data_IF_614909227250
#
_entry.id   IF_614909227250
#
_cell.length_a   1.000
_cell.length_b   1.000
_cell.length_c   1.000
_cell.angle_alpha   90.00
_cell.angle_beta   90.00
_cell.angle_gamma   90.00
#
_symmetry.space_group_name_H-M   'P 1'
#
loop_
_entity.id
_entity.type
_entity.pdbx_description
1 polymer ?
#
# COMPACT_ATOMS: atom_id res chain seq x y z
N UNK A 1 -18.51 14.87 -25.71
CA UNK A 1 -18.11 13.16 -25.26
C UNK A 1 -17.01 13.91 -24.70
N UNK A 2 -17.04 14.07 -23.09
CA UNK A 2 -16.06 14.19 -22.07
C UNK A 2 -15.36 12.94 -22.13
N UNK A 3 -14.05 13.55 -22.54
CA UNK A 3 -12.47 13.17 -22.92
C UNK A 3 -12.35 11.42 -21.86
N UNK A 4 -12.36 10.64 -22.92
CA UNK A 4 -12.20 9.26 -22.19
C UNK A 4 -10.61 9.30 -21.61
N UNK A 5 -9.67 10.80 -21.84
CA UNK A 5 -8.06 10.62 -21.24
C UNK A 5 -7.96 11.36 -19.66
N UNK A 6 -10.00 12.11 -19.33
CA UNK A 6 -9.94 12.65 -17.97
C UNK A 6 -10.27 11.55 -17.35
N UNK A 7 -10.73 10.50 -17.42
CA UNK A 7 -11.29 9.27 -16.97
C UNK A 7 -10.28 8.23 -16.77
N UNK A 8 -9.14 8.23 -17.44
CA UNK A 8 -8.24 7.98 -17.39
C UNK A 8 -7.02 8.56 -16.04
N UNK A 9 -6.97 9.69 -16.20
CA UNK A 9 -6.27 10.17 -15.28
C UNK A 9 -6.64 10.66 -13.91
N UNK A 10 -8.10 10.66 -13.81
CA UNK A 10 -8.63 10.48 -12.38
C UNK A 10 -8.39 8.87 -11.88
N UNK A 11 -8.09 7.84 -12.50
CA UNK A 11 -8.34 6.55 -12.31
C UNK A 11 -6.64 6.43 -11.84
N UNK A 12 -5.79 6.96 -12.39
CA UNK A 12 -4.24 6.61 -11.89
C UNK A 12 -4.24 7.73 -11.06
N UNK A 13 -4.57 9.09 -10.94
CA UNK A 13 -4.42 9.79 -9.45
C UNK A 13 -4.98 9.17 -8.07
N UNK A 14 -6.50 8.43 -8.48
CA UNK A 14 -7.01 7.44 -7.58
C UNK A 14 -6.19 6.11 -6.79
N UNK A 15 -5.65 5.94 -8.01
CA UNK A 15 -4.82 4.63 -7.89
C UNK A 15 -3.42 5.09 -6.87
N UNK A 16 -2.90 6.16 -7.62
CA UNK A 16 -1.69 6.75 -6.35
C UNK A 16 -1.86 7.20 -5.33
N UNK A 17 -3.00 8.12 -4.72
CA UNK A 17 -3.44 8.49 -3.68
C UNK A 17 -3.84 6.89 -3.44
N UNK A 18 -4.78 6.07 -3.08
CA UNK A 18 -4.45 4.89 -2.48
C UNK A 18 -3.40 3.77 -2.07
N UNK A 19 -2.32 4.05 -3.27
CA UNK A 19 -1.13 3.24 -2.83
C UNK A 19 -0.62 4.50 -1.88
N UNK A 20 -0.27 5.65 -1.83
CA UNK A 20 0.13 6.86 -0.83
C UNK A 20 -0.54 6.54 0.50
N UNK A 21 -1.93 6.09 0.76
CA UNK A 21 -2.30 6.09 1.59
C UNK A 21 -2.21 4.53 2.26
N UNK A 22 -2.33 3.65 1.79
CA UNK A 22 -1.87 2.55 2.43
C UNK A 22 -1.00 2.38 2.54
N UNK A 23 0.40 2.43 1.89
CA UNK A 23 1.90 2.99 3.01
C UNK A 23 1.97 3.73 4.02
N UNK A 24 1.30 4.81 4.29
CA UNK A 24 1.05 5.59 5.04
C UNK A 24 0.68 4.47 6.38
N UNK A 25 -0.79 3.90 5.97
CA UNK A 25 -1.10 3.05 7.19
C UNK A 25 -0.59 2.15 7.49
N UNK A 26 0.84 1.60 6.42
CA UNK A 26 1.44 0.36 7.14
C UNK A 26 2.57 0.83 7.68
N UNK A 27 2.90 2.40 7.52
CA UNK A 27 4.06 2.85 9.01
C UNK A 27 3.78 3.19 9.91
N UNK A 28 2.27 3.47 10.06
CA UNK A 28 1.85 4.27 11.31
C UNK A 28 1.43 2.81 12.03
N UNK A 29 0.75 1.69 11.02
CA UNK A 29 0.88 0.36 12.04
C UNK A 29 2.14 -0.31 12.56
N UNK A 30 3.35 -0.23 11.62
CA UNK A 30 4.42 -0.19 12.28
C UNK A 30 5.50 0.12 13.22
N UNK A 31 5.24 1.48 13.28
CA UNK A 31 5.23 2.47 14.40
C UNK A 31 4.44 2.56 15.59
N UNK A 32 3.55 1.85 15.76
CA UNK A 32 2.70 1.62 17.03
C UNK A 32 3.14 2.39 17.92
N UNK A 33 4.73 1.58 18.38
CA UNK A 33 4.67 1.85 19.69
C UNK A 33 5.59 3.18 19.83
N UNK A 34 5.56 3.72 18.99
CA UNK A 34 6.72 4.87 19.05
C UNK A 34 5.42 6.31 18.70
N UNK A 35 4.58 5.64 18.14
CA UNK A 35 3.34 6.68 18.20
C UNK A 35 2.53 6.90 19.68
N UNK A 36 2.39 5.68 20.64
CA UNK A 36 2.04 5.49 21.50
C UNK A 36 3.05 6.42 22.50
N UNK A 37 4.38 6.51 22.51
CA UNK A 37 5.02 7.13 23.43
C UNK A 37 5.19 8.61 22.72
N UNK A 38 5.11 8.85 21.89
CA UNK A 38 4.69 10.43 20.81
C UNK A 38 3.93 11.04 21.60
N UNK A 39 2.40 10.45 21.88
CA UNK A 39 1.15 10.60 22.72
C UNK A 39 1.00 10.75 23.74
N UNK A 40 2.04 10.04 24.66
CA UNK A 40 2.50 9.73 26.21
C UNK A 40 3.44 10.97 26.40
N UNK A 41 3.91 11.22 25.60
CA UNK A 41 4.94 12.98 25.63
C UNK A 41 4.02 13.89 25.92
N UNK A 42 3.44 14.22 24.59
CA UNK A 42 2.69 15.00 23.97
C UNK A 42 1.86 15.67 25.73
N UNK A 43 1.31 14.45 26.01
CA UNK A 43 0.34 14.84 27.11
C UNK A 43 0.91 15.33 28.04
N UNK A 44 2.65 15.05 28.07
CA UNK A 44 3.00 15.41 29.68
C UNK A 44 3.45 16.89 29.30
N UNK A 45 4.33 17.12 28.10
CA UNK A 45 5.09 18.32 27.72
C UNK A 45 4.20 19.11 26.97
N UNK A 46 2.87 18.93 26.12
CA UNK A 46 2.26 19.97 25.35
C UNK A 46 3.27 20.17 24.07
N UNK A 47 4.57 20.22 23.73
CA UNK A 47 4.99 20.29 22.50
C UNK A 47 6.12 19.75 22.48
N UNK A 48 6.46 18.91 21.37
CA UNK A 48 7.74 18.10 21.41
C UNK A 48 8.49 18.70 19.79
N UNK A 49 10.01 18.79 20.24
CA UNK A 49 10.64 18.94 18.81
C UNK A 49 11.25 17.83 18.07
N UNK A 50 11.83 18.32 16.61
CA UNK A 50 12.30 17.29 15.77
C UNK A 50 13.16 16.49 16.63
N UNK A 51 14.31 16.95 17.71
CA UNK A 51 15.08 16.27 18.30
C UNK A 51 14.47 15.40 19.62
N UNK A 52 13.07 15.38 19.91
CA UNK A 52 12.00 14.95 20.98
C UNK A 52 11.95 13.38 19.87
N UNK A 53 11.22 14.08 18.94
CA UNK A 53 10.84 12.87 17.87
C UNK A 53 11.78 11.98 17.57
N UNK A 54 13.36 12.21 17.09
CA UNK A 54 14.26 11.71 16.65
C UNK A 54 14.44 10.47 17.69
N UNK A 55 14.78 11.24 19.10
CA UNK A 55 15.01 10.42 20.54
C UNK A 55 14.07 8.95 20.76
N UNK A 56 12.75 9.47 20.76
CA UNK A 56 11.62 8.29 20.27
C UNK A 56 11.53 7.36 19.42
N UNK A 57 11.70 7.81 18.49
CA UNK A 57 12.26 6.87 17.30
C UNK A 57 13.26 5.64 17.17
N UNK A 58 14.38 6.43 18.13
CA UNK A 58 15.97 5.34 18.26
C UNK A 58 15.60 4.51 19.42
N UNK A 59 15.04 5.52 20.57
CA UNK A 59 14.84 4.57 21.66
C UNK A 59 13.42 3.45 21.57
N UNK A 60 12.52 3.65 20.89
CA UNK A 60 11.47 2.48 20.69
C UNK A 60 11.39 1.56 18.98
N UNK A 61 12.76 1.45 18.59
CA UNK A 61 12.68 0.70 17.71
C UNK A 61 11.80 1.48 16.19
N UNK A 62 11.84 2.12 15.99
CA UNK A 62 10.72 2.58 14.82
C UNK A 62 11.38 2.80 13.45
N UNK A 63 10.74 2.63 12.65
CA UNK A 63 11.07 2.23 11.34
C UNK A 63 10.64 3.96 10.45
N UNK A 64 12.19 3.81 9.88
CA UNK A 64 11.73 5.28 9.03
C UNK A 64 11.74 4.66 7.54
N UNK A 65 11.23 5.38 6.82
CA UNK A 65 11.42 5.23 5.43
C UNK A 65 12.76 5.51 4.53
N UNK A 66 13.71 4.92 3.94
CA UNK A 66 15.15 5.15 3.23
C UNK A 66 14.41 6.16 1.97
N UNK A 67 15.43 7.44 1.61
CA UNK A 67 15.34 7.74 0.40
C UNK A 67 16.11 6.76 -0.58
N UNK A 68 15.51 6.44 -2.02
CA UNK A 68 14.19 7.64 -2.34
C UNK A 68 12.89 6.41 -1.53
N UNK A 69 12.17 7.50 -1.44
CA UNK A 69 11.07 6.81 -0.59
C UNK A 69 9.89 6.32 -2.22
N UNK A 70 9.61 4.96 -2.14
CA UNK A 70 8.94 4.25 -2.88
C UNK A 70 7.10 3.67 -2.80
N UNK A 71 6.40 3.59 -3.06
CA UNK A 71 4.88 3.48 -3.05
C UNK A 71 4.63 1.81 -3.67
N UNK A 72 5.50 1.84 -4.37
CA UNK A 72 5.74 -0.38 -4.67
C UNK A 72 5.55 -1.16 -3.58
N UNK A 73 6.37 -1.19 -2.55
CA UNK A 73 6.64 -1.64 -1.53
C UNK A 73 5.47 -2.57 -0.63
N UNK A 74 4.11 -2.02 -1.16
CA UNK A 74 3.27 -2.74 -0.17
C UNK A 74 2.32 -3.21 -1.18
N UNK A 75 2.59 -3.45 -2.24
CA UNK A 75 2.05 -4.31 -2.87
C UNK A 75 2.83 -6.01 -3.52
N UNK A 76 4.28 -5.68 -3.11
CA UNK A 76 5.30 -6.97 -3.60
C UNK A 76 4.55 -8.05 -2.65
N UNK A 77 4.03 -8.02 -1.35
CA UNK A 77 4.07 -8.92 -0.29
C UNK A 77 2.41 -9.34 -0.56
N UNK A 78 1.67 -9.16 -0.87
CA UNK A 78 0.45 -9.40 -1.61
C UNK A 78 0.19 -9.59 -3.25
N UNK A 79 1.07 -9.27 -4.11
CA UNK A 79 1.14 -9.63 -5.44
C UNK A 79 1.78 -11.03 -5.67
N UNK A 80 2.20 -11.58 -4.54
CA UNK A 80 2.96 -12.85 -4.62
C UNK A 80 1.57 -14.17 -3.90
N UNK A 81 0.63 -14.14 -3.72
CA UNK A 81 0.10 -14.47 -2.94
C UNK A 81 -1.56 -14.30 -3.74
N UNK A 82 -1.48 -14.00 -5.24
CA UNK A 82 -2.64 -13.92 -6.19
C UNK A 82 -2.58 -15.43 -7.37
N UNK A 83 -2.64 -16.90 -5.87
CA UNK A 83 -2.47 -17.85 -6.92
C UNK A 83 -3.38 -17.94 -8.26
N UNK A 84 -2.74 -17.93 -9.46
CA UNK A 84 -3.02 -18.66 -10.59
C UNK A 84 -4.67 -19.59 -10.26
N UNK A 85 -5.62 -18.52 -10.86
CA UNK A 85 -6.61 -19.01 -11.17
C UNK A 85 -6.47 -19.73 -12.83
N UNK A 86 -5.77 -20.42 -12.95
CA UNK A 86 -6.56 -21.57 -14.32
C UNK A 86 -7.72 -21.86 -14.45
N UNK A 87 -8.68 -21.55 -14.79
CA UNK A 87 -9.90 -21.33 -14.94
C UNK A 87 -10.95 -21.41 -16.26
N UNK A 88 -10.25 -21.93 -17.03
CA UNK A 88 -11.08 -22.17 -18.24
C UNK A 88 -12.73 -22.18 -18.56
N UNK A 89 -12.64 -21.40 -19.58
CA UNK A 89 -13.84 -21.13 -20.36
C UNK A 89 -13.44 -20.71 -22.41
N UNK A 90 -13.31 -21.69 -23.01
CA UNK A 90 -13.66 -21.42 -23.97
C UNK A 90 -14.34 -22.69 -24.19
N UNK A 91 -15.89 -22.38 -24.44
CA UNK A 91 -17.05 -22.78 -25.43
C UNK A 91 -16.45 -22.49 -26.50
N UNK A 92 -16.25 -24.20 -27.53
CA UNK A 92 -16.17 -24.37 -28.46
C UNK A 92 -16.89 -25.98 -29.23
N UNK A 93 -17.71 -26.07 -28.34
CA UNK A 93 -18.37 -27.58 -28.74
C UNK A 93 -18.90 -27.30 -30.54
N UNK A 94 -17.83 -27.90 -31.27
CA UNK A 94 -17.82 -28.33 -32.65
C UNK A 94 -18.48 -30.14 -32.73
N UNK A 95 -19.26 -30.36 -32.70
CA UNK A 95 -19.83 -31.97 -32.79
C UNK A 95 -19.30 -31.86 -34.70
N UNK A 96 -18.86 -32.61 -35.23
CA UNK A 96 -18.58 -33.39 -36.28
C UNK A 96 -17.80 -34.87 -36.15
N UNK A 97 -18.74 -35.76 -36.32
CA UNK A 97 -18.20 -36.97 -36.44
C UNK A 97 -18.28 -37.12 -37.94
N UNK A 98 -17.79 -38.40 -38.04
CA UNK A 98 -17.86 -40.13 -39.02
C UNK A 98 -16.25 -39.70 -39.69
N UNK A 99 -15.75 -40.50 -39.98
CA UNK A 99 -15.79 -42.12 -39.82
C UNK A 99 -14.04 -42.95 -39.92
N UNK A 100 -14.24 -44.09 -39.29
CA UNK A 100 -13.46 -45.33 -40.34
C UNK A 100 -11.95 -45.03 -40.73
#
# INVERSE_FOLDING_TARGET
MGNKHEFEMAAKIEKLYNLAHDKAKYMLKKNRKVLEKIVDELLEFEVLTGKDLERIIESNGGIREEEPFSLLRVYDKESLSVRYLDGDSTSGATLLGAAS
#
